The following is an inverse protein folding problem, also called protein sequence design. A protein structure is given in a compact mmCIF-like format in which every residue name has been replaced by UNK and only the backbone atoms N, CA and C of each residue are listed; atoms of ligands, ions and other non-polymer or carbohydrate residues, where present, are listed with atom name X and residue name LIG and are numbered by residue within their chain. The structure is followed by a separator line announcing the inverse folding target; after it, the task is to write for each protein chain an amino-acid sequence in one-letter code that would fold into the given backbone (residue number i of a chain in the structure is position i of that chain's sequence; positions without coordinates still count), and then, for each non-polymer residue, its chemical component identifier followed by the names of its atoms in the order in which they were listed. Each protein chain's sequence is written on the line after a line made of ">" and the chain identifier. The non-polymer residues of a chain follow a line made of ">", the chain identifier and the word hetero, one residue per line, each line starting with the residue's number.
data_IF_490857297956
#
_entry.id   IF_490857297956
#
_cell.length_a   1.000
_cell.length_b   1.000
_cell.length_c   1.000
_cell.angle_alpha   90.00
_cell.angle_beta   90.00
_cell.angle_gamma   90.00
#
_symmetry.space_group_name_H-M   'P 1'
#
loop_
_entity.id
_entity.type
_entity.pdbx_description
1 polymer ?
#
# COMPACT_ATOMS: atom_id res chain seq x y z
N UNK A 1 -5.70 -4.19 -28.18
CA UNK A 1 -5.69 -3.95 -26.84
C UNK A 1 -6.93 -4.90 -26.27
N UNK A 2 -7.87 -5.08 -26.58
CA UNK A 2 -8.91 -5.67 -25.61
C UNK A 2 -8.50 -7.31 -25.20
N UNK A 3 -7.69 -8.36 -26.08
CA UNK A 3 -6.94 -9.50 -26.33
C UNK A 3 -6.07 -9.48 -24.96
N UNK A 4 -5.32 -8.44 -24.59
CA UNK A 4 -4.54 -8.16 -23.92
C UNK A 4 -4.71 -7.82 -21.97
N UNK A 5 -6.16 -6.87 -22.24
CA UNK A 5 -6.81 -6.67 -21.65
C UNK A 5 -7.38 -7.95 -20.39
N UNK A 6 -8.17 -8.85 -21.63
CA UNK A 6 -8.86 -10.30 -21.08
C UNK A 6 -7.76 -11.50 -20.46
N UNK A 7 -6.61 -10.99 -21.04
CA UNK A 7 -5.47 -11.79 -20.17
C UNK A 7 -5.32 -11.51 -19.26
N UNK A 8 -4.96 -10.23 -18.81
CA UNK A 8 -4.64 -9.67 -17.46
C UNK A 8 -5.21 -9.84 -16.64
N UNK A 9 -6.27 -8.80 -16.88
CA UNK A 9 -7.49 -8.71 -16.12
C UNK A 9 -8.52 -9.19 -16.06
N UNK A 10 -8.94 -10.57 -16.75
CA UNK A 10 -9.85 -11.34 -17.77
C UNK A 10 -11.45 -10.45 -18.01
N UNK A 11 -12.23 -11.40 -18.13
CA UNK A 11 -13.56 -10.37 -18.72
C UNK A 11 -13.87 -9.19 -17.75
N UNK A 12 -14.24 -8.11 -17.77
CA UNK A 12 -14.37 -7.24 -17.26
C UNK A 12 -16.22 -7.86 -17.04
N UNK A 13 -16.29 -7.82 -15.51
CA UNK A 13 -18.10 -8.77 -15.01
C UNK A 13 -18.76 -7.83 -15.01
N UNK A 14 -19.41 -7.31 -16.13
CA UNK A 14 -20.55 -6.78 -16.07
C UNK A 14 -21.67 -7.50 -15.08
N UNK A 15 -21.19 -6.76 -13.94
CA UNK A 15 -22.62 -6.91 -12.79
C UNK A 15 -22.50 -8.33 -12.26
N UNK A 16 -21.81 -8.46 -11.78
CA UNK A 16 -21.74 -9.93 -10.84
C UNK A 16 -20.98 -9.51 -9.93
N UNK A 17 -20.48 -9.35 -8.47
CA UNK A 17 -19.43 -9.46 -7.37
C UNK A 17 -19.49 -10.69 -7.31
N UNK A 18 -18.29 -11.45 -8.21
CA UNK A 18 -17.70 -12.90 -7.64
C UNK A 18 -17.23 -12.63 -6.48
N UNK A 19 -16.91 -13.50 -5.64
CA UNK A 19 -16.10 -13.26 -3.88
C UNK A 19 -14.59 -13.09 -4.87
N UNK A 20 -14.52 -13.46 -6.13
CA UNK A 20 -12.79 -13.31 -6.11
C UNK A 20 -13.22 -12.49 -7.62
N UNK A 21 -11.28 -11.52 -7.63
CA UNK A 21 -11.02 -10.72 -8.40
C UNK A 21 -9.85 -11.45 -8.85
N UNK A 22 -9.46 -10.89 -10.27
CA UNK A 22 -8.36 -11.24 -10.99
C UNK A 22 -6.82 -9.56 -11.10
N UNK A 23 -7.78 -8.65 -11.00
CA UNK A 23 -7.97 -7.14 -10.87
C UNK A 23 -7.75 -6.50 -9.80
N UNK A 24 -6.32 -5.80 -9.43
CA UNK A 24 -6.18 -5.31 -8.17
C UNK A 24 -6.04 -3.80 -8.72
N UNK A 25 -6.12 -2.69 -7.94
CA UNK A 25 -5.89 -1.02 -8.67
C UNK A 25 -5.80 -0.17 -7.29
N UNK A 26 -4.51 0.30 -7.05
CA UNK A 26 -4.33 1.41 -6.44
C UNK A 26 -3.83 2.51 -6.88
N UNK A 27 -4.76 3.21 -6.75
CA UNK A 27 -4.86 4.61 -7.30
C UNK A 27 -4.42 5.98 -6.02
N UNK A 28 -3.89 6.32 -6.33
CA UNK A 28 -3.30 7.86 -6.12
C UNK A 28 -3.66 9.13 -6.53
N UNK A 29 -4.69 10.06 -5.90
CA UNK A 29 -5.28 11.43 -6.48
C UNK A 29 -4.87 12.19 -5.62
N UNK A 30 -4.89 13.55 -6.30
CA UNK A 30 -4.89 14.87 -5.64
C UNK A 30 -3.94 15.06 -4.54
N UNK A 31 -2.66 15.40 -4.90
CA UNK A 31 -1.77 16.01 -6.63
C UNK A 31 -1.66 14.05 -6.62
N UNK A 32 -1.69 13.71 -8.00
CA UNK A 32 -1.13 12.69 -8.31
C UNK A 32 0.77 12.74 -7.85
N UNK A 33 1.38 11.71 -7.21
CA UNK A 33 2.61 11.67 -7.07
C UNK A 33 3.33 10.48 -7.78
N UNK A 34 4.34 10.40 -8.72
CA UNK A 34 4.49 9.41 -9.15
C UNK A 34 5.55 9.37 -8.56
N UNK A 35 6.57 9.66 -7.45
CA UNK A 35 7.49 9.61 -6.66
C UNK A 35 6.94 8.70 -5.89
N UNK A 36 5.31 8.81 -5.14
CA UNK A 36 5.41 7.82 -4.60
C UNK A 36 4.71 6.62 -4.85
N UNK A 37 4.27 6.62 -5.80
CA UNK A 37 3.51 5.47 -6.34
C UNK A 37 5.03 4.94 -7.06
N UNK A 38 5.94 5.29 -7.71
CA UNK A 38 6.96 4.83 -7.81
C UNK A 38 7.64 4.06 -6.66
N UNK A 39 7.57 4.58 -5.67
CA UNK A 39 7.99 3.58 -4.65
C UNK A 39 7.38 2.16 -4.62
N UNK A 40 5.96 2.83 -4.80
CA UNK A 40 5.05 0.93 -4.43
C UNK A 40 5.73 0.30 -5.37
N UNK A 41 5.73 0.61 -7.38
CA UNK A 41 6.10 0.16 -8.01
C UNK A 41 7.26 -0.57 -8.32
N UNK A 42 8.23 0.15 -7.79
CA UNK A 42 9.54 -0.76 -7.40
C UNK A 42 9.71 -1.29 -6.55
N UNK A 43 8.99 -1.60 -5.45
CA UNK A 43 8.81 -1.90 -4.14
C UNK A 43 8.44 -3.46 -4.32
N UNK A 44 7.11 -3.51 -4.76
CA UNK A 44 6.13 -4.95 -5.48
C UNK A 44 7.25 -5.44 -6.12
N UNK A 45 8.09 -4.83 -6.97
CA UNK A 45 9.24 -6.23 -8.05
C UNK A 45 10.35 -6.20 -6.71
N UNK A 46 11.06 -5.52 -6.04
CA UNK A 46 12.33 -5.78 -5.61
C UNK A 46 12.25 -6.35 -3.95
N UNK A 47 11.38 -6.18 -3.59
CA UNK A 47 10.56 -6.61 -2.37
C UNK A 47 10.00 -7.89 -1.97
N UNK A 48 8.61 -7.08 -2.65
CA UNK A 48 7.12 -8.64 -2.73
C UNK A 48 8.15 -9.67 -4.39
N UNK A 49 9.13 -9.43 -4.72
CA UNK A 49 9.33 -10.69 -6.20
C UNK A 49 8.07 -10.94 -7.03
N UNK A 50 6.89 -9.76 -6.91
CA UNK A 50 5.64 -9.28 -7.92
C UNK A 50 6.23 -9.00 -9.37
N UNK A 51 5.62 -9.37 -10.22
CA UNK A 51 5.46 -8.65 -11.61
C UNK A 51 5.44 -6.97 -11.84
N UNK A 52 6.13 -6.47 -12.73
CA UNK A 52 5.42 -5.10 -12.24
C UNK A 52 4.32 -4.58 -12.87
N UNK A 53 3.84 -4.02 -11.93
CA UNK A 53 2.25 -3.69 -12.28
C UNK A 53 2.20 -2.44 -13.48
N UNK A 54 0.98 -2.48 -14.24
CA UNK A 54 0.80 -1.85 -15.61
C UNK A 54 0.52 -0.09 -14.20
N UNK A 55 0.76 1.23 -15.11
CA UNK A 55 1.27 2.45 -14.85
C UNK A 55 -0.19 2.55 -15.78
N UNK A 56 -1.59 3.66 -15.13
CA UNK A 56 -2.63 4.11 -16.25
C UNK A 56 -2.82 5.40 -15.34
N UNK A 57 -2.79 6.60 -15.93
CA UNK A 57 -3.35 7.69 -16.26
C UNK A 57 -4.73 7.78 -16.05
N UNK A 58 -5.88 8.35 -14.73
CA UNK A 58 -7.13 8.06 -14.60
C UNK A 58 -7.62 9.10 -15.85
N UNK A 59 -7.13 9.99 -16.24
CA UNK A 59 -7.94 10.75 -17.12
C UNK A 59 -8.30 12.32 -16.03
N UNK A 60 -8.35 11.93 -15.26
CA UNK A 60 -8.75 13.03 -14.15
C UNK A 60 -7.80 13.73 -13.05
N UNK A 61 -7.27 12.96 -11.90
CA UNK A 61 -6.39 13.38 -11.64
C UNK A 61 -5.49 12.98 -10.64
N UNK A 62 -5.28 11.57 -11.14
CA UNK A 62 -4.51 10.28 -10.49
C UNK A 62 -3.75 9.21 -11.59
N UNK A 63 -2.91 9.06 -10.59
CA UNK A 63 -2.22 7.86 -11.42
C UNK A 63 -2.26 6.91 -10.29
N UNK A 64 -2.32 5.16 -11.54
CA UNK A 64 -3.07 3.79 -11.02
C UNK A 64 -1.90 2.83 -11.34
N UNK A 65 -1.54 2.00 -10.20
CA UNK A 65 -1.03 0.86 -10.35
C UNK A 65 -1.91 -0.30 -10.45
N UNK A 66 -1.56 -0.94 -11.66
CA UNK A 66 -2.73 -1.87 -11.99
C UNK A 66 -2.23 -3.65 -11.89
N UNK A 67 -2.72 -4.81 -10.96
CA UNK A 67 -2.19 -5.66 -10.51
C UNK A 67 -2.70 -6.63 -11.07
N UNK A 68 -2.21 -7.63 -12.06
CA UNK A 68 -2.79 -8.95 -12.62
C UNK A 68 -2.28 -9.98 -11.95
N UNK A 69 -3.32 -10.66 -11.50
CA UNK A 69 -3.22 -12.23 -10.90
C UNK A 69 -4.09 -13.35 -11.76
N UNK A 70 -2.87 -14.22 -11.87
CA UNK A 70 -2.79 -15.45 -12.89
C UNK A 70 -4.25 -15.86 -12.65
N UNK A 71 -4.29 -16.15 -11.22
CA UNK A 71 -5.64 -17.03 -10.91
C UNK A 71 -6.34 -16.04 -9.48
N UNK A 72 -7.97 -15.79 -9.73
CA UNK A 72 -8.62 -15.14 -9.11
C UNK A 72 -8.37 -15.18 -7.41
N UNK A 73 -8.44 -14.39 -6.90
CA UNK A 73 -8.39 -14.70 -5.57
C UNK A 73 -9.40 -13.68 -4.54
N UNK A 74 -9.64 -14.17 -3.21
CA UNK A 74 -10.80 -13.78 -2.37
C UNK A 74 -10.94 -12.39 -2.26
N UNK A 75 -12.17 -11.70 -2.85
CA UNK A 75 -12.04 -10.13 -2.47
C UNK A 75 -11.43 -9.29 -0.98
N UNK A 76 -11.89 -10.00 0.26
CA UNK A 76 -11.20 -9.79 1.11
C UNK A 76 -9.87 -10.04 1.56
N UNK A 77 -9.34 -11.27 0.39
CA UNK A 77 -7.65 -11.12 0.22
C UNK A 77 -7.14 -10.08 -0.35
N UNK A 78 -7.18 -10.20 -1.72
CA UNK A 78 -7.13 -8.84 -2.26
C UNK A 78 -7.60 -7.13 -1.56
N UNK A 79 -8.13 -6.82 -1.11
CA UNK A 79 -8.35 -5.91 -0.24
C UNK A 79 -7.36 -5.78 0.77
N UNK A 80 -6.98 -6.75 1.42
CA UNK A 80 -5.84 -6.89 2.63
C UNK A 80 -4.50 -6.71 2.07
N UNK A 81 -4.19 -7.19 0.79
CA UNK A 81 -3.00 -6.89 -0.01
C UNK A 81 -2.79 -5.59 -0.21
N UNK A 82 -3.81 -4.97 -1.05
CA UNK A 82 -3.85 -3.51 -1.52
C UNK A 82 -3.48 -2.44 -0.04
N UNK A 83 -4.15 -2.89 1.08
CA UNK A 83 -4.54 -1.98 2.34
C UNK A 83 -2.39 -2.30 2.99
N UNK A 84 -1.81 -3.24 2.54
CA UNK A 84 -0.75 -4.05 2.99
C UNK A 84 0.38 -3.20 2.23
N UNK A 85 0.23 -3.19 0.80
CA UNK A 85 1.24 -2.12 -0.21
C UNK A 85 1.03 -0.54 0.39
N UNK A 86 -0.36 0.07 0.64
CA UNK A 86 -0.47 1.09 1.24
C UNK A 86 0.01 1.25 2.90
N UNK A 87 0.16 0.75 3.68
CA UNK A 87 0.65 0.65 4.67
C UNK A 87 2.22 0.76 5.22
N UNK A 88 2.33 -0.12 4.57
CA UNK A 88 3.93 -0.24 3.67
C UNK A 88 5.22 0.68 3.18
N UNK A 89 4.41 1.28 1.73
CA UNK A 89 5.50 2.02 0.75
C UNK A 89 4.29 3.54 0.69
N UNK A 90 3.09 3.65 1.79
CA UNK A 90 2.98 5.16 1.31
C UNK A 90 2.27 4.95 2.91
N UNK A 91 2.57 5.12 3.52
CA UNK A 91 2.67 5.08 5.24
C UNK A 91 2.43 7.12 5.43
N UNK A 92 3.49 7.91 4.84
CA UNK A 92 3.25 9.59 4.87
C UNK A 92 1.71 9.89 4.07
N UNK A 93 1.27 8.90 2.90
CA UNK A 93 0.17 9.89 2.36
C UNK A 93 -0.85 9.62 3.05
N UNK A 94 -1.87 10.99 3.25
CA UNK A 94 -3.03 10.69 3.45
C UNK A 94 -3.85 9.45 2.67
N UNK A 95 -4.48 8.92 3.53
CA UNK A 95 -5.81 7.34 3.00
C UNK A 95 -6.47 7.78 2.28
N UNK A 96 -7.35 8.83 2.21
CA UNK A 96 -8.36 9.48 1.71
C UNK A 96 -7.61 9.69 0.16
N UNK A 97 -6.21 9.82 0.07
CA UNK A 97 -5.63 10.29 -1.00
C UNK A 97 -5.43 9.20 -1.75
N UNK A 98 -5.55 7.81 -1.19
CA UNK A 98 -5.30 6.46 -1.90
C UNK A 98 -6.45 5.75 -2.27
N UNK A 99 -7.12 5.32 -3.43
CA UNK A 99 -7.91 4.31 -3.58
C UNK A 99 -7.89 3.20 -3.98
N UNK A 100 -8.14 2.41 -3.31
CA UNK A 100 -7.89 0.96 -3.29
C UNK A 100 -9.41 0.32 -4.27
N UNK A 101 -9.06 -0.24 -5.27
CA UNK A 101 -10.21 -0.53 -6.17
C UNK A 101 -10.08 -2.29 -6.34
N UNK A 102 -11.15 -2.95 -6.36
CA UNK A 102 -11.03 -3.92 -7.14
C UNK A 102 -11.79 -4.46 -7.94
N UNK A 103 -12.74 -3.24 -8.34
CA UNK A 103 -13.44 -3.21 -9.57
C UNK A 103 -12.65 -2.32 -10.64
N UNK A 104 -12.15 -2.81 -11.55
CA UNK A 104 -10.90 -2.20 -12.23
C UNK A 104 -11.75 -1.18 -13.14
N UNK A 105 -11.52 0.41 -13.18
CA UNK A 105 -12.40 1.09 -14.41
C UNK A 105 -12.09 1.23 -15.68
N UNK A 106 -12.96 1.55 -16.61
CA UNK A 106 -12.70 1.33 -17.92
C UNK A 106 -11.22 2.03 -18.37
N UNK A 107 -10.19 0.93 -18.79
CA UNK A 107 -9.11 1.57 -19.23
C UNK A 107 -8.57 1.40 -20.39
N UNK A 108 -8.20 1.85 -21.39
CA UNK A 108 -8.53 3.28 -22.02
C UNK A 108 -9.92 3.77 -21.91
N UNK A 109 -10.20 5.38 -21.54
CA UNK A 109 -11.91 5.61 -21.77
C UNK A 109 -12.03 7.20 -21.46
N UNK A 110 -12.46 7.60 -22.23
CA UNK A 110 -12.91 9.21 -22.61
C UNK A 110 -13.64 9.50 -20.91
N UNK A 111 -12.91 10.61 -20.48
CA UNK A 111 -13.59 11.06 -19.44
C UNK A 111 -14.27 12.34 -19.61
N UNK A 112 -16.22 11.57 -19.60
CA UNK A 112 -17.12 12.66 -20.18
C UNK A 112 -17.13 14.04 -19.62
N UNK A 113 -16.39 14.73 -18.66
CA UNK A 113 -16.80 15.88 -18.29
C UNK A 113 -15.55 16.77 -18.67
N UNK A 114 -14.42 16.25 -19.11
CA UNK A 114 -13.50 16.91 -20.06
C UNK A 114 -12.87 16.78 -20.91
N UNK A 115 -13.25 15.50 -21.43
CA UNK A 115 -12.66 15.48 -22.72
C UNK A 115 -11.20 14.80 -22.85
N UNK A 116 -10.56 14.22 -21.54
CA UNK A 116 -9.58 14.04 -21.46
C UNK A 116 -9.92 12.14 -21.27
N UNK A 117 -8.60 11.48 -21.88
CA UNK A 117 -8.45 10.00 -22.05
C UNK A 117 -7.60 9.32 -20.92
N UNK A 118 -8.08 8.40 -20.18
CA UNK A 118 -7.53 7.51 -19.13
C UNK A 118 -6.98 6.54 -20.27
N UNK A 119 -5.52 6.35 -20.30
CA UNK A 119 -4.57 5.02 -20.48
C UNK A 119 -3.44 4.60 -19.64
N UNK A 120 -3.09 3.63 -20.33
CA UNK A 120 -1.60 3.10 -19.84
C UNK A 120 -0.55 3.85 -20.35
N UNK A 121 0.52 3.79 -19.44
CA UNK A 121 1.47 4.68 -19.70
C UNK A 121 3.27 3.69 -19.54
N UNK A 122 4.30 3.66 -20.10
CA UNK A 122 5.09 3.07 -19.84
C UNK A 122 5.45 4.14 -18.31
N UNK A 123 6.56 2.98 -17.56
CA UNK A 123 6.97 3.84 -16.57
C UNK A 123 8.01 4.94 -16.60
N UNK A 124 8.99 5.23 -17.29
CA UNK A 124 9.36 5.74 -17.79
C UNK A 124 8.82 7.61 -18.03
N UNK A 125 7.51 7.00 -18.67
CA UNK A 125 6.31 8.48 -18.85
C UNK A 125 5.65 8.94 -17.85
N UNK A 126 5.62 7.84 -16.92
CA UNK A 126 5.11 8.17 -15.93
C UNK A 126 4.72 9.53 -14.61
N UNK A 127 6.31 10.07 -14.69
CA UNK A 127 6.70 11.10 -14.03
C UNK A 127 6.29 12.13 -15.01
N UNK A 128 6.13 12.45 -16.35
CA UNK A 128 5.13 13.43 -17.01
C UNK A 128 4.17 13.33 -16.73
N UNK A 129 2.78 12.93 -16.24
CA UNK A 129 1.96 12.94 -16.24
C UNK A 129 1.64 13.00 -14.78
N UNK A 130 2.51 13.30 -13.79
CA UNK A 130 1.99 13.97 -12.23
C UNK A 130 1.67 15.28 -12.80
N UNK A 131 1.54 16.03 -12.62
CA UNK A 131 0.41 17.19 -13.10
C UNK A 131 -0.54 17.17 -13.81
N UNK A 132 -0.76 16.64 -14.89
CA UNK A 132 -1.56 16.21 -15.68
C UNK A 132 -2.20 14.98 -16.39
N UNK A 133 -2.52 14.10 -15.11
CA UNK A 133 -2.62 12.30 -15.48
C UNK A 133 -3.79 12.37 -16.47
N UNK A 134 -3.76 12.60 -17.70
CA UNK A 134 -4.42 12.44 -19.00
C UNK A 134 -3.87 12.26 -20.13
N UNK A 135 -4.34 12.12 -21.27
CA UNK A 135 -4.09 12.45 -22.49
C UNK A 135 -5.16 13.42 -22.78
N UNK A 136 -5.13 14.10 -24.02
CA UNK A 136 -5.98 14.81 -24.83
C UNK A 136 -6.32 14.07 -25.99
N UNK A 137 -5.70 13.26 -26.61
CA UNK A 137 -6.22 12.75 -27.51
C UNK A 137 -6.64 11.14 -27.02
N UNK A 138 -7.27 10.14 -28.12
CA UNK A 138 -7.59 9.24 -27.44
C UNK A 138 -6.20 7.84 -27.79
N UNK A 139 -6.03 6.68 -26.90
CA UNK A 139 -4.40 6.44 -27.42
C UNK A 139 -4.51 5.81 -28.38
N UNK A 140 -3.21 5.19 -28.83
CA UNK A 140 -3.58 4.35 -30.15
C UNK A 140 -3.41 2.89 -29.35
N UNK A 141 -4.24 2.13 -30.03
CA UNK A 141 -4.78 0.50 -29.31
C UNK A 141 -3.23 -0.33 -29.41
N UNK A 142 -2.73 -0.30 -30.78
CA UNK A 142 -1.48 -1.16 -30.82
C UNK A 142 -0.44 -0.56 -29.81
N UNK A 143 -0.51 0.69 -29.24
CA UNK A 143 0.43 1.71 -28.03
C UNK A 143 0.03 1.08 -26.86
N UNK A 144 -1.37 0.76 -26.60
CA UNK A 144 -2.02 0.43 -25.09
C UNK A 144 -1.67 -1.22 -25.06
N UNK A 145 -1.66 -2.28 -26.32
CA UNK A 145 -1.59 -3.69 -26.86
C UNK A 145 -0.04 -4.09 -26.19
N UNK A 146 0.80 -3.47 -26.76
CA UNK A 146 2.47 -3.24 -26.60
C UNK A 146 3.17 -2.76 -25.29
N UNK A 147 2.30 -2.05 -24.47
CA UNK A 147 2.34 -1.65 -23.07
C UNK A 147 2.00 -2.99 -22.36
N UNK A 148 1.03 -3.41 -22.38
CA UNK A 148 0.05 -4.35 -21.59
C UNK A 148 0.97 -5.58 -21.98
N UNK A 149 1.64 -6.10 -23.31
CA UNK A 149 2.19 -7.33 -23.67
C UNK A 149 3.12 -7.68 -22.68
N UNK A 150 4.08 -6.59 -22.46
CA UNK A 150 5.18 -7.01 -21.47
C UNK A 150 4.91 -6.58 -20.22
N UNK A 151 3.71 -7.12 -19.62
CA UNK A 151 2.99 -7.05 -18.58
C UNK A 151 2.55 -8.23 -17.69
N UNK A 152 2.95 -8.54 -16.71
CA UNK A 152 2.94 -10.40 -16.50
C UNK A 152 2.06 -10.81 -15.36
N UNK A 153 1.19 -11.85 -15.34
CA UNK A 153 0.44 -12.18 -13.93
C UNK A 153 1.00 -12.71 -12.70
N UNK A 154 1.29 -12.13 -12.25
CA UNK A 154 1.43 -12.79 -10.28
C UNK A 154 0.80 -14.10 -10.39
N UNK A 155 1.78 -14.84 -10.28
CA UNK A 155 1.54 -16.35 -10.01
C UNK A 155 1.21 -16.56 -8.65
N UNK A 156 0.15 -17.67 -8.29
CA UNK A 156 -0.15 -17.90 -6.57
C UNK A 156 0.86 -17.85 -5.70
N UNK A 157 1.61 -18.19 -6.20
CA UNK A 157 3.07 -18.84 -4.93
C UNK A 157 3.54 -17.67 -4.73
N UNK A 158 3.93 -16.50 -5.98
CA UNK A 158 4.38 -15.78 -5.70
C UNK A 158 3.38 -14.26 -5.23
N UNK A 159 1.96 -14.54 -4.78
CA UNK A 159 1.29 -13.56 -4.48
C UNK A 159 1.05 -13.83 -2.81
N UNK A 160 1.07 -15.05 -2.81
CA UNK A 160 1.13 -15.91 -1.06
C UNK A 160 2.39 -15.45 -0.15
N UNK A 161 3.40 -15.44 -0.96
CA UNK A 161 4.70 -14.84 -0.62
C UNK A 161 4.81 -13.71 -0.50
N UNK A 162 4.07 -12.43 -0.82
CA UNK A 162 4.32 -10.88 -1.10
C UNK A 162 3.20 -10.95 0.20
N UNK A 163 1.99 -11.60 0.11
CA UNK A 163 0.88 -11.57 1.34
C UNK A 163 1.99 -11.82 2.97
N UNK A 164 2.94 -12.24 2.70
CA UNK A 164 3.04 -13.09 4.09
C UNK A 164 4.42 -12.15 4.28
N UNK A 165 4.67 -11.73 2.84
CA UNK A 165 5.85 -10.16 3.72
C UNK A 165 5.12 -8.79 3.87
N UNK A 166 4.04 -8.79 3.30
CA UNK A 166 2.95 -7.60 4.24
C UNK A 166 2.35 -8.09 5.01
N UNK A 167 2.17 -9.31 5.49
CA UNK A 167 1.64 -9.83 6.82
C UNK A 167 1.91 -8.60 8.09
N UNK A 168 1.03 -8.15 8.75
CA UNK A 168 1.02 -7.27 10.14
C UNK A 168 2.57 -7.11 10.74
N UNK A 169 2.66 -5.95 10.42
CA UNK A 169 4.44 -5.30 10.44
C UNK A 169 4.93 -5.98 11.95
N UNK A 170 5.77 -6.93 11.90
CA UNK A 170 6.49 -7.54 13.41
C UNK A 170 7.56 -7.20 12.57
N UNK A 171 8.06 -6.52 11.46
CA UNK A 171 9.63 -5.91 10.86
C UNK A 171 10.09 -4.90 11.30
N UNK A 172 8.89 -3.26 11.88
CA UNK A 172 8.81 -2.32 13.22
C UNK A 172 9.52 -2.98 14.38
N UNK A 173 8.77 -4.10 14.54
CA UNK A 173 8.89 -4.83 16.10
C UNK A 173 10.21 -5.50 15.97
N UNK A 174 10.46 -6.19 14.86
CA UNK A 174 11.89 -7.32 14.75
C UNK A 174 13.70 -6.35 14.60
N UNK A 175 13.16 -5.11 14.19
CA UNK A 175 13.90 -4.06 13.80
C UNK A 175 14.21 -3.50 15.40
N UNK A 176 13.13 -3.43 16.66
CA UNK A 176 13.57 -3.20 17.67
C UNK A 176 13.49 -3.93 19.04
N UNK A 177 13.63 -5.24 18.20
CA UNK A 177 13.43 -6.73 18.68
C UNK A 177 14.91 -7.51 18.82
N UNK A 178 16.16 -6.91 18.03
CA UNK A 178 17.12 -7.42 18.51
C UNK A 178 18.08 -6.71 20.05
N UNK A 179 17.28 -7.37 20.83
CA UNK A 179 17.98 -7.35 21.82
C UNK A 179 17.62 -9.10 22.23
N UNK A 180 18.99 -9.36 22.86
CA UNK A 180 18.68 -11.19 22.67
C UNK A 180 17.59 -11.35 23.73
N UNK A 181 17.13 -12.50 23.76
CA UNK A 181 15.94 -12.84 24.31
C UNK A 181 16.01 -13.55 25.74
N UNK A 182 15.45 -12.57 26.54
CA UNK A 182 15.29 -13.48 28.12
C UNK A 182 13.78 -14.19 27.90
N UNK A 183 13.31 -15.28 28.40
CA UNK A 183 12.70 -15.90 28.35
C UNK A 183 11.24 -15.18 29.51
N UNK A 184 10.32 -16.28 29.05
CA UNK A 184 8.82 -15.25 29.49
C UNK A 184 8.13 -15.83 30.92
N UNK A 185 8.17 -15.16 32.05
CA UNK A 185 7.72 -15.24 33.12
C UNK A 185 5.85 -14.80 32.89
N UNK A 186 5.17 -15.19 32.86
CA UNK A 186 3.85 -15.15 33.27
C UNK A 186 3.64 -14.49 34.52
N UNK A 187 2.61 -13.99 35.19
CA UNK A 187 1.91 -12.65 35.52
C UNK A 187 1.91 -12.99 36.89
N UNK A 188 2.36 -12.32 37.87
CA UNK A 188 2.42 -12.29 39.85
C UNK A 188 2.23 -11.38 40.34
N UNK A 189 1.29 -11.13 41.63
CA UNK A 189 0.47 -9.72 41.95
C UNK A 189 1.76 -8.86 42.51
N UNK A 190 2.24 -7.75 42.33
CA UNK A 190 2.84 -6.94 43.21
C UNK A 190 2.73 -5.50 42.51
N UNK A 191 2.49 -4.58 43.42
CA UNK A 191 2.43 -2.73 43.82
C UNK A 191 3.21 -2.39 43.31
N UNK A 192 3.88 -3.20 42.16
CA UNK A 192 5.26 -2.48 41.86
C UNK A 192 5.24 -1.76 40.25
N UNK A 193 4.42 -2.40 39.39
CA UNK A 193 4.05 -1.97 38.34
C UNK A 193 4.03 -0.88 37.86
N UNK A 194 2.88 0.72 38.84
CA UNK A 194 2.96 1.97 38.34
C UNK A 194 4.53 2.28 38.73
N UNK A 195 5.36 1.65 39.54
CA UNK A 195 7.09 2.22 40.18
C UNK A 195 7.30 2.16 39.11
N UNK A 196 7.77 0.90 38.22
CA UNK A 196 8.24 0.19 37.34
C UNK A 196 8.13 1.08 36.03
N UNK A 197 6.90 1.49 35.65
CA UNK A 197 6.67 2.38 34.54
C UNK A 197 7.11 3.80 34.45
N UNK A 198 6.85 4.79 35.78
CA UNK A 198 7.38 5.80 36.63
C UNK A 198 9.03 6.15 36.11
N UNK A 199 9.63 5.07 36.81
CA UNK A 199 11.09 5.01 36.64
C UNK A 199 11.40 4.45 34.82
N UNK A 200 10.66 4.02 34.30
CA UNK A 200 11.38 3.83 32.78
C UNK A 200 11.43 5.40 32.27
N UNK A 201 10.06 5.81 32.60
CA UNK A 201 9.34 7.11 31.59
C UNK A 201 10.36 8.36 32.42
N UNK A 202 10.94 8.33 33.64
CA UNK A 202 12.20 8.92 34.02
C UNK A 202 13.69 8.99 33.07
N UNK A 203 14.08 7.66 33.43
CA UNK A 203 15.09 7.27 32.22
C UNK A 203 14.97 7.57 30.88
N UNK A 204 13.79 7.63 30.32
CA UNK A 204 13.65 8.07 28.78
C UNK A 204 13.92 9.48 28.15
N UNK A 205 14.76 9.60 27.46
CA UNK A 205 15.15 10.61 27.16
C UNK A 205 14.64 11.08 25.81
N UNK A 206 13.79 10.58 25.10
CA UNK A 206 12.52 10.84 24.17
C UNK A 206 11.49 11.67 24.58
N UNK A 207 11.26 11.27 25.90
CA UNK A 207 9.98 11.62 26.93
C UNK A 207 10.41 13.27 26.84
N UNK A 208 9.41 14.33 26.90
CA UNK A 208 9.45 15.77 27.13
C UNK A 208 9.79 15.81 28.88
N UNK A 209 11.05 16.38 29.07
CA UNK A 209 11.86 16.78 30.56
C UNK A 209 10.20 17.06 31.60
N UNK A 210 9.14 17.71 30.84
CA UNK A 210 8.41 17.97 32.20
C UNK A 210 7.27 16.84 32.47
N UNK A 211 7.19 16.02 31.58
CA UNK A 211 6.85 14.79 32.09
C UNK A 211 8.02 13.82 32.60
N UNK A 212 9.16 13.72 32.61
CA UNK A 212 10.26 13.11 33.47
C UNK A 212 10.55 13.67 35.07
N UNK A 213 9.68 15.27 34.94
CA UNK A 213 10.14 15.57 36.05
C UNK A 213 8.49 15.11 36.99
N UNK A 214 7.59 14.73 36.15
CA UNK A 214 6.19 14.43 36.93
C UNK A 214 6.04 13.11 37.66
N UNK A 215 7.29 12.16 36.91
CA UNK A 215 7.62 11.00 37.13
C UNK A 215 8.33 10.58 38.06
N UNK A 216 9.31 11.40 38.57
CA UNK A 216 10.10 11.48 39.46
C UNK A 216 9.70 12.12 40.63
N UNK A 217 8.86 13.05 40.73
CA UNK A 217 7.86 13.88 41.88
C UNK A 217 6.98 12.57 41.82
N UNK A 218 6.20 11.41 41.18
CA UNK A 218 5.08 10.84 41.74
C UNK A 218 6.13 9.32 42.41
N UNK A 219 7.13 9.49 42.02
CA UNK A 219 8.42 8.39 43.14
C UNK A 219 8.62 9.08 44.59
N UNK A 220 8.55 9.64 44.35
CA UNK A 220 9.06 10.34 46.22
C UNK A 220 8.30 9.87 47.16
N UNK A 221 8.77 9.07 47.98
CA UNK A 221 7.75 8.65 49.16
C UNK A 221 7.34 9.65 49.71
N UNK A 222 5.66 10.00 50.40
CA UNK A 222 5.07 10.93 50.88
C UNK A 222 5.21 10.51 52.69
N UNK A 223 6.27 11.45 52.74
CA UNK A 223 6.63 12.32 53.97
C UNK A 223 5.73 12.72 54.96
N UNK A 224 5.42 11.81 55.65
CA UNK A 224 3.80 12.35 56.37
C UNK A 224 4.21 13.85 57.19
N UNK A 225 2.71 14.19 57.28
CA UNK A 225 1.70 14.57 58.63
C UNK A 225 0.52 14.72 58.14
#
# INVERSE_FOLDING_TARGET
>A
MESELSRLYGPRASGRAGDAVRAMVLELARPPSWDALGRVWHGVQAELELPAPAIAVNGTDGLQLWFSLAEPVAVARAQQFLQGLRQRFLPEIAPERVRLLLDAPAVPAEQGHSGNWSAFVAPDLAPVFADTPWLDIPPGEEGQANLLGVVASARPEAFDAAMHKLGPNEQLAASAGQHPATAPVAPGPGDDAPRRFLLQVMHDQTVPMALRIEAAKALLPSGGR
#
